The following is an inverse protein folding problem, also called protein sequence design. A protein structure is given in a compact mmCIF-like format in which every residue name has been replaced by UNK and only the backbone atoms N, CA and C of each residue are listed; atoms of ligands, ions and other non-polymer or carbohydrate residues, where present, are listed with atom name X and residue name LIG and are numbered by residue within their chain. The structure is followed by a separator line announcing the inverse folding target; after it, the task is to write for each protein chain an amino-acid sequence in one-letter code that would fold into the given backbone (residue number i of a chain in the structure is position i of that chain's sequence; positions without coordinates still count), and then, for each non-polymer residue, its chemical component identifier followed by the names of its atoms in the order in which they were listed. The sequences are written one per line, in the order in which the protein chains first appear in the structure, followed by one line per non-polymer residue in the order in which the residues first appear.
data_IF_082237521146
#
_entry.id   IF_082237521146
#
_cell.length_a   1.000
_cell.length_b   1.000
_cell.length_c   1.000
_cell.angle_alpha   90.00
_cell.angle_beta   90.00
_cell.angle_gamma   90.00
#
_symmetry.space_group_name_H-M   'P 1'
#
loop_
_entity.id
_entity.type
_entity.pdbx_description
1 polymer ?
#
# COMPACT_ATOMS: atom_id res chain seq x y z
N UNK A 1 -24.86 -27.80 99.20
CA UNK A 1 -24.43 -26.70 99.61
C UNK A 1 -22.87 -26.38 99.60
N UNK A 2 -22.62 -24.64 99.65
CA UNK A 2 -21.18 -24.22 99.46
C UNK A 2 -20.64 -24.65 98.04
N UNK A 3 -19.68 -23.31 97.38
CA UNK A 3 -20.16 -22.24 97.09
C UNK A 3 -18.42 -21.65 96.89
N UNK A 4 -17.98 -21.20 95.36
CA UNK A 4 -17.25 -20.18 95.45
C UNK A 4 -16.71 -20.29 93.85
N UNK A 5 -16.62 -19.26 92.82
CA UNK A 5 -16.32 -18.87 91.91
C UNK A 5 -15.08 -17.55 92.99
N UNK A 6 -14.24 -17.56 91.97
CA UNK A 6 -13.88 -16.56 90.84
C UNK A 6 -13.12 -17.38 89.76
N UNK A 7 -12.19 -16.59 88.71
CA UNK A 7 -12.24 -15.45 88.23
C UNK A 7 -11.83 -15.22 86.44
N UNK A 8 -11.48 -14.38 85.74
CA UNK A 8 -10.97 -14.01 84.76
C UNK A 8 -9.30 -13.36 85.17
N UNK A 9 -8.69 -13.37 83.76
CA UNK A 9 -8.45 -12.57 82.41
C UNK A 9 -7.93 -13.25 81.19
N UNK A 10 -8.19 -12.79 80.49
CA UNK A 10 -7.54 -12.65 78.68
C UNK A 10 -6.30 -11.78 78.82
N UNK A 11 -4.83 -11.86 78.39
CA UNK A 11 -5.05 -11.57 77.03
C UNK A 11 -3.90 -11.85 76.39
N UNK A 12 -4.40 -12.38 74.84
CA UNK A 12 -3.07 -11.89 73.92
C UNK A 12 -2.39 -12.84 73.06
N UNK A 13 -2.68 -13.19 71.46
CA UNK A 13 -1.34 -12.94 70.68
C UNK A 13 -1.03 -14.79 70.01
N UNK A 14 -1.89 -15.19 68.97
CA UNK A 14 -0.80 -15.38 68.07
C UNK A 14 0.18 -16.24 67.98
N UNK A 15 0.40 -17.48 67.66
CA UNK A 15 0.58 -17.83 65.86
C UNK A 15 0.09 -19.36 65.34
N UNK A 16 0.15 -19.20 64.33
CA UNK A 16 -0.39 -19.87 62.90
C UNK A 16 -0.07 -21.29 63.26
N UNK A 17 -0.06 -22.22 62.85
CA UNK A 17 -0.16 -23.15 61.37
C UNK A 17 -1.01 -24.38 61.33
N UNK A 18 -1.92 -23.64 60.38
CA UNK A 18 -2.43 -25.39 59.36
C UNK A 18 -2.91 -26.40 59.80
N UNK A 19 -4.19 -26.64 60.17
CA UNK A 19 -5.15 -27.41 59.75
C UNK A 19 -5.39 -28.17 58.09
N UNK A 20 -5.98 -29.18 57.77
CA UNK A 20 -5.48 -29.74 56.80
C UNK A 20 -6.85 -29.69 55.93
N UNK A 21 -7.14 -29.44 54.26
CA UNK A 21 -8.10 -29.59 53.27
C UNK A 21 -9.15 -28.17 53.71
N UNK A 22 -9.68 -27.89 52.35
CA UNK A 22 -9.84 -28.20 51.26
C UNK A 22 -9.46 -28.00 50.12
N UNK A 23 -10.14 -28.21 48.69
CA UNK A 23 -10.98 -28.63 48.50
C UNK A 23 -11.05 -29.59 47.09
N UNK A 24 -11.56 -30.86 47.08
CA UNK A 24 -12.20 -31.46 45.89
C UNK A 24 -11.87 -30.56 44.62
N UNK A 25 -11.28 -30.50 43.57
CA UNK A 25 -11.10 -29.88 42.14
C UNK A 25 -11.88 -30.78 41.42
N UNK A 26 -13.20 -29.91 41.48
CA UNK A 26 -14.33 -30.27 40.36
C UNK A 26 -13.11 -30.57 38.86
N UNK A 27 -13.89 -32.07 38.49
CA UNK A 27 -13.27 -32.63 37.64
C UNK A 27 -13.73 -31.76 36.62
N UNK A 28 -13.43 -31.37 35.60
CA UNK A 28 -14.67 -30.53 34.34
C UNK A 28 -14.78 -31.89 33.71
N UNK A 29 -16.05 -32.31 33.58
CA UNK A 29 -16.33 -33.11 32.66
C UNK A 29 -16.30 -32.72 31.58
N UNK A 30 -16.02 -33.79 30.58
CA UNK A 30 -15.87 -33.67 29.05
C UNK A 30 -16.79 -33.17 28.45
N UNK A 31 -17.47 -32.41 28.07
CA UNK A 31 -18.47 -31.79 27.74
C UNK A 31 -18.78 -32.48 26.35
N UNK A 32 -18.85 -33.97 26.20
CA UNK A 32 -19.19 -34.76 25.28
C UNK A 32 -20.40 -33.86 24.44
N UNK A 33 -19.99 -33.06 23.66
CA UNK A 33 -20.74 -32.31 22.14
C UNK A 33 -21.24 -33.73 21.68
N UNK A 34 -22.16 -34.01 21.64
CA UNK A 34 -23.17 -35.23 21.02
C UNK A 34 -23.62 -34.52 19.31
N UNK A 35 -22.23 -34.17 18.99
CA UNK A 35 -22.91 -33.03 17.30
C UNK A 35 -22.91 -33.99 16.12
N UNK A 36 -24.37 -34.14 16.09
CA UNK A 36 -24.46 -35.14 14.76
C UNK A 36 -23.44 -34.87 13.81
N UNK A 37 -23.04 -35.58 12.77
CA UNK A 37 -21.90 -35.32 12.08
C UNK A 37 -22.52 -34.69 10.78
N UNK A 38 -24.32 -34.97 10.72
CA UNK A 38 -24.57 -33.69 9.69
C UNK A 38 -24.84 -32.38 9.94
N UNK A 39 -24.62 -32.14 11.11
CA UNK A 39 -24.98 -30.77 11.76
C UNK A 39 -23.27 -30.02 11.53
N UNK A 40 -22.17 -31.36 12.03
CA UNK A 40 -21.12 -30.40 11.51
C UNK A 40 -20.55 -30.33 9.83
N UNK A 41 -20.88 -30.78 9.16
CA UNK A 41 -20.76 -30.68 7.71
C UNK A 41 -21.46 -29.55 7.35
N UNK A 42 -23.15 -29.28 7.45
CA UNK A 42 -23.73 -28.21 7.33
C UNK A 42 -22.67 -26.69 7.44
N UNK A 43 -22.23 -26.89 8.84
CA UNK A 43 -21.58 -25.76 9.65
C UNK A 43 -20.20 -25.54 8.61
N UNK A 44 -19.26 -26.38 8.32
CA UNK A 44 -18.25 -26.65 7.57
C UNK A 44 -18.64 -26.01 6.31
N UNK A 45 -19.87 -26.36 5.22
CA UNK A 45 -20.04 -26.05 4.17
C UNK A 45 -20.57 -24.16 4.03
N UNK A 46 -21.22 -24.19 5.08
CA UNK A 46 -21.62 -22.60 5.24
C UNK A 46 -20.04 -21.32 5.45
N UNK A 47 -19.39 -22.32 6.47
CA UNK A 47 -17.92 -21.93 6.39
C UNK A 47 -17.14 -21.62 5.07
N UNK A 48 -16.46 -22.52 4.09
CA UNK A 48 -16.45 -22.48 3.42
C UNK A 48 -16.51 -21.22 2.12
N UNK A 49 -18.50 -21.32 2.05
CA UNK A 49 -19.17 -20.40 1.02
C UNK A 49 -18.87 -19.01 1.65
N UNK A 50 -18.58 -18.92 3.16
CA UNK A 50 -18.50 -17.53 3.56
C UNK A 50 -17.32 -16.68 3.46
N UNK A 51 -15.97 -18.01 3.61
CA UNK A 51 -14.86 -17.75 2.98
C UNK A 51 -14.22 -17.42 1.69
N UNK A 52 -14.71 -18.04 0.73
CA UNK A 52 -15.03 -18.39 -0.63
C UNK A 52 -15.54 -16.89 -1.06
N UNK A 53 -16.76 -16.35 -0.78
CA UNK A 53 -16.97 -14.85 -0.39
C UNK A 53 -16.33 -13.82 -0.66
N UNK A 54 -15.69 -13.37 1.02
CA UNK A 54 -14.64 -13.30 1.62
C UNK A 54 -13.52 -12.86 0.84
N UNK A 55 -13.00 -13.74 0.35
CA UNK A 55 -11.57 -14.18 -0.82
C UNK A 55 -12.22 -13.55 -1.90
N UNK A 56 -13.64 -13.77 -2.41
CA UNK A 56 -13.75 -13.36 -3.85
C UNK A 56 -14.11 -11.83 -3.97
N UNK A 57 -14.42 -10.69 -2.50
CA UNK A 57 -14.75 -9.65 -2.51
C UNK A 57 -13.04 -8.57 -2.35
N UNK A 58 -12.57 -9.50 -1.81
CA UNK A 58 -11.14 -8.98 -1.36
C UNK A 58 -10.35 -9.15 -2.59
N UNK A 59 -9.83 -10.44 -3.06
CA UNK A 59 -9.31 -9.95 -4.56
C UNK A 59 -10.18 -9.08 -5.42
N UNK A 60 -11.01 -9.02 -5.50
CA UNK A 60 -11.92 -8.34 -6.78
C UNK A 60 -11.35 -6.78 -6.54
N UNK A 61 -11.86 -6.30 -5.12
CA UNK A 61 -10.97 -4.76 -4.78
C UNK A 61 -9.58 -4.68 -4.95
N UNK A 62 -8.57 -5.76 -4.95
CA UNK A 62 -7.41 -5.28 -5.42
C UNK A 62 -7.43 -5.54 -6.81
N UNK A 63 -7.98 -6.16 -7.88
CA UNK A 63 -7.64 -6.58 -9.11
C UNK A 63 -8.64 -5.03 -9.41
N UNK A 64 -9.57 -4.05 -8.72
CA UNK A 64 -9.84 -2.77 -9.24
C UNK A 64 -9.04 -1.96 -9.21
N UNK A 65 -8.42 -2.12 -7.82
CA UNK A 65 -7.38 -0.82 -7.36
C UNK A 65 -6.06 -0.63 -8.75
N UNK A 66 -5.68 -2.12 -8.61
CA UNK A 66 -4.38 -2.22 -9.50
C UNK A 66 -5.09 -1.80 -11.40
N UNK A 67 -6.34 -2.32 -11.82
CA UNK A 67 -6.74 -1.20 -12.93
C UNK A 67 -6.96 0.02 -12.68
N UNK A 68 -6.90 0.72 -11.56
CA UNK A 68 -7.15 2.14 -11.47
C UNK A 68 -6.03 2.36 -11.51
N UNK A 69 -4.72 2.22 -10.96
CA UNK A 69 -3.86 2.86 -11.02
C UNK A 69 -3.28 2.31 -12.05
N UNK A 70 -3.27 1.70 -12.77
CA UNK A 70 -2.88 1.40 -14.80
C UNK A 70 -3.67 2.14 -15.37
N UNK A 71 -4.89 2.51 -15.28
CA UNK A 71 -5.72 3.88 -16.10
C UNK A 71 -5.06 4.86 -16.08
N UNK A 72 -4.61 5.33 -14.29
CA UNK A 72 -3.59 6.46 -14.16
C UNK A 72 -2.21 6.88 -15.12
N UNK A 73 -1.79 5.75 -15.12
CA UNK A 73 -0.19 5.98 -15.48
C UNK A 73 -0.41 5.42 -16.72
N UNK A 74 -1.47 4.99 -17.20
CA UNK A 74 -1.88 5.45 -18.87
C UNK A 74 -2.28 6.49 -19.53
N UNK A 75 -3.08 6.79 -18.75
CA UNK A 75 -3.70 8.50 -19.09
C UNK A 75 -2.24 9.67 -18.90
N UNK A 76 -1.36 9.53 -17.71
CA UNK A 76 0.15 10.21 -17.42
C UNK A 76 1.08 10.09 -18.88
N UNK A 77 1.10 8.77 -19.12
CA UNK A 77 1.84 8.26 -20.04
C UNK A 77 1.47 9.09 -21.44
N UNK A 78 0.21 9.11 -21.84
CA UNK A 78 -0.44 9.76 -23.40
C UNK A 78 -0.76 11.37 -23.27
N UNK A 79 -1.26 12.16 -22.09
CA UNK A 79 -0.38 13.02 -21.86
C UNK A 79 0.77 13.44 -21.77
N UNK A 80 1.71 13.13 -21.55
CA UNK A 80 3.38 13.31 -21.78
C UNK A 80 3.71 13.26 -23.29
N UNK A 81 3.34 11.76 -23.97
CA UNK A 81 3.78 11.96 -24.96
C UNK A 81 2.74 12.61 -25.63
N UNK A 82 1.87 13.46 -25.57
CA UNK A 82 1.09 14.32 -26.31
C UNK A 82 1.60 15.58 -26.19
N UNK A 83 2.27 15.66 -24.90
CA UNK A 83 3.23 17.08 -24.98
C UNK A 83 4.71 17.15 -25.70
N UNK A 84 5.33 15.94 -25.41
CA UNK A 84 6.59 15.58 -26.52
C UNK A 84 5.93 15.63 -27.65
N UNK A 85 4.87 15.32 -28.29
CA UNK A 85 4.41 15.31 -29.92
C UNK A 85 4.29 16.82 -29.83
N UNK A 86 3.51 17.88 -29.19
CA UNK A 86 3.72 19.46 -29.20
C UNK A 86 4.98 20.06 -29.42
N UNK A 87 5.67 19.36 -28.10
CA UNK A 87 7.12 20.23 -28.04
C UNK A 87 7.98 19.91 -29.71
N UNK A 88 7.71 18.95 -30.00
CA UNK A 88 8.63 18.79 -31.53
C UNK A 88 8.05 19.32 -32.63
N UNK A 89 6.70 19.17 -32.70
CA UNK A 89 5.87 19.99 -33.78
C UNK A 89 6.12 21.34 -33.23
N UNK A 90 6.71 22.26 -32.41
CA UNK A 90 6.50 23.56 -32.38
C UNK A 90 8.47 23.62 -32.53
N UNK A 91 8.79 22.86 -32.04
CA UNK A 91 10.47 22.79 -32.59
C UNK A 91 10.56 22.34 -34.18
N UNK A 92 10.15 21.87 -34.72
CA UNK A 92 10.18 21.55 -36.40
C UNK A 92 9.13 22.67 -36.64
N UNK A 93 8.54 23.60 -36.36
CA UNK A 93 7.78 25.17 -36.81
C UNK A 93 9.32 25.90 -36.58
N UNK A 94 9.65 26.15 -34.94
CA UNK A 94 11.11 26.94 -34.57
C UNK A 94 12.48 26.40 -35.54
N UNK A 95 12.37 25.29 -36.21
CA UNK A 95 13.20 25.04 -37.10
C UNK A 95 13.05 25.31 -38.38
N UNK A 96 11.95 25.21 -39.18
CA UNK A 96 11.68 25.35 -40.28
C UNK A 96 12.52 26.91 -40.76
N UNK A 97 13.03 26.33 -41.90
CA UNK A 97 13.78 27.06 -42.80
C UNK A 97 13.23 28.44 -43.42
N UNK A 98 12.16 28.54 -43.47
CA UNK A 98 11.43 28.92 -44.50
C UNK A 98 10.67 29.93 -43.34
N UNK A 99 10.68 29.78 -41.93
CA UNK A 99 10.15 30.63 -41.35
C UNK A 99 11.13 31.63 -40.53
N UNK A 100 12.60 30.41 -40.55
CA UNK A 100 13.84 31.50 -40.25
C UNK A 100 13.83 32.61 -41.40
N UNK A 101 14.05 32.57 -42.74
CA UNK A 101 13.98 33.06 -43.75
C UNK A 101 13.03 34.24 -43.87
N UNK A 102 11.99 34.21 -43.60
CA UNK A 102 10.89 35.20 -43.78
C UNK A 102 11.18 35.89 -42.41
N UNK A 103 11.50 35.49 -41.52
CA UNK A 103 11.25 36.60 -40.07
C UNK A 103 13.03 37.09 -40.40
N UNK A 104 14.19 37.00 -40.47
CA UNK A 104 15.55 37.57 -41.29
C UNK A 104 15.36 38.55 -42.47
N UNK A 105 14.74 38.06 -43.66
CA UNK A 105 14.48 38.96 -44.41
C UNK A 105 13.24 40.11 -44.11
N UNK A 106 12.21 39.78 -43.25
CA UNK A 106 10.59 41.17 -42.96
C UNK A 106 11.47 41.66 -41.41
N UNK A 107 12.27 41.24 -40.58
CA UNK A 107 12.35 41.45 -39.04
C UNK A 107 13.40 42.20 -39.12
N UNK A 108 14.48 41.49 -39.71
CA UNK A 108 15.82 41.75 -40.02
C UNK A 108 16.65 42.21 -40.85
N UNK A 109 16.01 42.47 -41.86
CA UNK A 109 16.01 42.97 -43.32
C UNK A 109 17.43 42.61 -44.21
N UNK A 110 17.59 41.34 -43.56
CA UNK A 110 18.68 39.93 -43.85
C UNK A 110 18.71 39.50 -45.02
N UNK A 111 19.74 39.61 -46.20
CA UNK A 111 19.70 38.75 -47.14
C UNK A 111 20.00 37.69 -47.33
N UNK A 112 19.29 36.43 -48.52
CA UNK A 112 20.22 35.40 -48.38
C UNK A 112 21.80 35.12 -48.76
N UNK A 113 22.39 34.75 -48.34
CA UNK A 113 23.60 35.15 -48.56
C UNK A 113 24.01 34.07 -49.68
N UNK A 114 25.13 34.66 -50.94
CA UNK A 114 25.36 33.84 -51.63
C UNK A 114 26.23 32.45 -51.52
N UNK A 115 26.44 31.79 -52.27
CA UNK A 115 26.66 30.56 -52.06
C UNK A 115 28.33 30.28 -51.44
N UNK A 116 28.98 31.47 -52.51
CA UNK A 116 30.45 31.37 -52.13
C UNK A 116 30.94 31.90 -50.45
N UNK A 117 29.65 32.38 -49.69
CA UNK A 117 29.99 32.71 -48.52
C UNK A 117 29.29 31.84 -47.28
N UNK A 118 28.80 30.99 -48.07
CA UNK A 118 28.56 29.61 -46.65
C UNK A 118 29.89 29.06 -46.68
N UNK A 119 30.30 29.30 -45.20
CA UNK A 119 31.43 28.42 -44.59
C UNK A 119 31.28 27.01 -43.86
N UNK A 120 31.15 26.16 -43.91
CA UNK A 120 30.87 25.04 -43.59
C UNK A 120 32.12 24.62 -42.07
N UNK A 121 31.28 24.18 -40.97
CA UNK A 121 32.09 24.46 -39.97
C UNK A 121 31.77 22.84 -39.15
N UNK A 122 32.93 21.76 -39.50
CA UNK A 122 32.83 20.67 -39.16
C UNK A 122 32.73 20.24 -37.73
N UNK A 123 32.03 20.28 -36.71
CA UNK A 123 31.92 20.12 -35.11
C UNK A 123 32.32 18.92 -35.07
N UNK A 124 33.54 18.43 -34.48
CA UNK A 124 33.37 17.27 -34.05
C UNK A 124 32.44 17.22 -32.83
N UNK A 125 31.37 16.10 -32.76
CA UNK A 125 30.75 15.52 -31.86
C UNK A 125 31.33 14.70 -31.07
N UNK A 126 31.79 15.38 -29.86
CA UNK A 126 31.87 14.80 -28.48
C UNK A 126 31.38 14.35 -27.74
N UNK A 127 30.83 13.10 -28.08
CA UNK A 127 29.98 12.17 -27.25
C UNK A 127 30.05 12.68 -25.54
N UNK A 128 29.55 13.18 -24.68
CA UNK A 128 29.64 13.10 -23.54
C UNK A 128 28.42 11.64 -22.79
N UNK A 129 29.52 10.57 -22.99
CA UNK A 129 29.03 9.73 -21.76
C UNK A 129 29.06 9.97 -20.68
N UNK A 130 28.10 10.31 -20.09
CA UNK A 130 27.65 10.24 -18.52
C UNK A 130 27.67 8.93 -17.88
N UNK A 131 28.45 8.97 -16.96
CA UNK A 131 28.52 7.21 -16.29
C UNK A 131 27.94 7.67 -15.24
N UNK A 132 27.03 6.63 -14.76
CA UNK A 132 26.48 6.47 -13.91
C UNK A 132 27.07 6.41 -12.39
#
# INVERSE_FOLDING_TARGET
MYKHRPEKPTPLSAYKKTANKPAKQKQQAPLKLNLNSVFITSIICIAILFVSSFSYVTLNSQVLEAQHQLKLTNKIWQESLSQLNKLTSILAQAYDLDIIEEKAVNELLMHKPLPHQIVYIDIKKESFTEYE
#
